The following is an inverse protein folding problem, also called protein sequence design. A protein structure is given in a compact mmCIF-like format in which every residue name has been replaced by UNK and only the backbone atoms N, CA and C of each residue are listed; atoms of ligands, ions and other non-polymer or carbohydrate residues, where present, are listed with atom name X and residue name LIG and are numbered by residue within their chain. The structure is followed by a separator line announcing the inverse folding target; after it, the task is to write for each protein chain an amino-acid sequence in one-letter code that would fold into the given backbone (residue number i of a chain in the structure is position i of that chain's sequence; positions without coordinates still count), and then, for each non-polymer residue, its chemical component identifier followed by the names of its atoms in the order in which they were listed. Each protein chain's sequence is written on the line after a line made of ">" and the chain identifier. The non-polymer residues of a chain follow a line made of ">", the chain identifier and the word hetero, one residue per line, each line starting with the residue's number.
data_IF_654833481326
#
_entry.id   IF_654833481326
#
_cell.length_a   1.000
_cell.length_b   1.000
_cell.length_c   1.000
_cell.angle_alpha   90.00
_cell.angle_beta   90.00
_cell.angle_gamma   90.00
#
_symmetry.space_group_name_H-M   'P 1'
#
loop_
_entity.id
_entity.type
_entity.pdbx_description
1 polymer ?
#
# COMPACT_ATOMS: atom_id res chain seq x y z
N UNK A 1 16.89 -42.03 16.70
CA UNK A 1 17.61 -41.20 15.12
C UNK A 1 16.83 -40.44 15.09
N UNK A 2 15.44 -41.01 14.19
CA UNK A 2 14.40 -40.28 13.66
C UNK A 2 13.76 -38.82 14.72
N UNK A 3 13.63 -38.91 16.03
CA UNK A 3 13.46 -37.82 16.77
C UNK A 3 14.24 -36.57 16.09
N UNK A 4 15.71 -37.33 16.72
CA UNK A 4 16.68 -35.92 16.73
C UNK A 4 16.48 -35.13 14.97
N UNK A 5 16.44 -35.72 14.08
CA UNK A 5 16.56 -35.73 12.76
C UNK A 5 15.30 -34.55 12.38
N UNK A 6 14.11 -35.12 13.36
CA UNK A 6 12.77 -34.73 12.92
C UNK A 6 12.97 -32.86 14.34
N UNK A 7 13.28 -32.83 15.21
CA UNK A 7 13.62 -31.50 16.02
C UNK A 7 14.89 -30.58 15.39
N UNK A 8 15.72 -31.45 14.55
CA UNK A 8 16.84 -30.83 13.66
C UNK A 8 16.22 -29.92 12.60
N UNK A 9 14.84 -30.61 12.09
CA UNK A 9 14.36 -29.96 10.58
C UNK A 9 13.28 -28.85 11.20
N UNK A 10 12.08 -29.43 12.34
CA UNK A 10 11.60 -28.22 12.64
C UNK A 10 12.31 -26.59 13.15
N UNK A 11 13.28 -26.88 14.04
CA UNK A 11 14.59 -25.56 14.58
C UNK A 11 14.69 -24.88 13.33
N UNK A 12 15.23 -25.81 11.76
CA UNK A 12 15.65 -25.16 10.78
C UNK A 12 14.77 -23.98 10.32
N UNK A 13 13.36 -25.13 10.24
CA UNK A 13 12.39 -24.08 9.53
C UNK A 13 11.91 -23.40 10.60
N UNK A 14 11.61 -23.36 11.67
CA UNK A 14 11.86 -21.99 12.40
C UNK A 14 12.26 -20.73 12.21
N UNK A 15 13.78 -20.96 12.42
CA UNK A 15 14.75 -19.93 12.25
C UNK A 15 14.55 -19.62 10.53
N UNK A 16 14.40 -20.53 9.67
CA UNK A 16 13.95 -20.00 7.86
C UNK A 16 13.01 -19.18 8.20
N UNK A 17 11.83 -18.87 9.11
CA UNK A 17 10.79 -18.39 9.17
C UNK A 17 10.98 -16.77 10.00
N UNK A 18 11.61 -16.86 10.97
CA UNK A 18 11.96 -15.94 11.71
C UNK A 18 13.04 -14.78 11.09
N UNK A 19 13.56 -15.25 9.94
CA UNK A 19 14.47 -14.03 9.35
C UNK A 19 13.65 -13.20 8.38
N UNK A 20 13.50 -12.16 8.51
CA UNK A 20 12.80 -10.80 8.03
C UNK A 20 13.67 -10.86 6.94
N UNK A 21 13.30 -11.06 5.59
CA UNK A 21 13.66 -10.93 4.43
C UNK A 21 14.21 -9.73 4.10
N UNK A 22 15.60 -9.96 4.53
CA UNK A 22 16.81 -8.15 4.54
C UNK A 22 17.13 -8.28 2.89
N UNK A 23 16.40 -6.78 2.42
CA UNK A 23 16.16 -6.55 1.22
C UNK A 23 18.34 -5.96 1.31
N UNK A 24 19.09 -7.10 0.61
CA UNK A 24 20.50 -7.23 0.56
C UNK A 24 20.06 -5.97 -0.50
N UNK A 25 20.97 -4.64 0.24
CA UNK A 25 21.78 -3.37 -0.41
C UNK A 25 22.71 -3.01 0.80
N UNK A 26 23.79 -2.71 0.58
CA UNK A 26 24.63 -2.17 2.19
C UNK A 26 24.05 -0.35 2.21
N UNK A 27 23.02 -0.21 3.00
CA UNK A 27 23.16 1.24 3.40
C UNK A 27 21.51 1.28 3.48
N UNK A 28 20.56 0.46 3.56
CA UNK A 28 19.30 0.56 4.04
C UNK A 28 19.14 0.72 5.41
N UNK A 29 19.28 1.24 6.24
CA UNK A 29 19.12 2.08 7.34
C UNK A 29 17.90 2.81 7.59
N UNK A 30 16.67 2.40 6.85
CA UNK A 30 15.46 3.52 7.79
C UNK A 30 14.41 2.15 7.81
N UNK A 31 14.24 1.98 9.10
CA UNK A 31 12.59 1.72 9.56
C UNK A 31 11.26 1.86 9.13
N UNK A 32 11.45 1.19 7.63
CA UNK A 32 10.05 0.82 7.79
C UNK A 32 9.53 -0.76 6.98
N UNK A 33 8.59 -1.14 7.55
CA UNK A 33 7.93 -2.63 7.02
C UNK A 33 8.45 -2.58 5.53
N UNK A 34 8.43 -3.64 4.83
CA UNK A 34 8.55 -3.97 3.40
C UNK A 34 7.17 -3.63 3.06
N UNK A 35 6.95 -2.60 2.07
CA UNK A 35 5.79 -2.65 1.72
C UNK A 35 5.29 -3.68 0.96
N UNK A 36 3.91 -4.35 1.06
CA UNK A 36 3.67 -5.88 0.66
C UNK A 36 4.03 -5.79 -0.81
N UNK A 37 4.54 -6.46 -1.91
CA UNK A 37 4.64 -5.72 -3.06
C UNK A 37 5.67 -5.29 -3.54
N UNK A 38 6.54 -4.26 -3.08
CA UNK A 38 7.53 -3.81 -3.42
C UNK A 38 8.42 -4.46 -4.38
N UNK A 39 8.37 -4.12 -5.65
CA UNK A 39 9.63 -4.68 -6.64
C UNK A 39 10.97 -4.35 -6.98
N UNK A 40 11.77 -5.47 -6.55
CA UNK A 40 13.13 -5.47 -6.11
C UNK A 40 13.78 -3.83 -7.21
N UNK A 41 13.85 -3.90 -8.34
CA UNK A 41 13.84 -3.14 -9.41
C UNK A 41 13.18 -2.16 -9.42
N UNK A 42 12.54 -1.24 -8.46
CA UNK A 42 11.63 -0.16 -8.19
C UNK A 42 12.99 0.57 -7.14
N UNK A 43 13.45 1.81 -7.57
CA UNK A 43 14.06 2.39 -6.18
C UNK A 43 13.25 2.99 -5.44
N UNK A 44 13.59 3.19 -4.07
CA UNK A 44 13.17 3.18 -2.82
C UNK A 44 12.13 4.74 -3.20
N UNK A 45 13.07 5.10 -3.54
CA UNK A 45 12.44 7.50 -3.90
C UNK A 45 11.06 7.10 -4.75
N UNK A 46 11.21 6.10 -5.49
CA UNK A 46 9.61 6.11 -6.68
C UNK A 46 8.91 5.14 -6.00
N UNK A 47 9.48 4.14 -4.91
CA UNK A 47 8.18 2.97 -4.18
C UNK A 47 7.66 4.41 -2.80
N UNK A 48 8.68 5.30 -2.83
CA UNK A 48 7.62 6.06 -1.31
C UNK A 48 7.25 7.55 -1.70
N UNK A 49 6.96 7.20 -3.16
CA UNK A 49 6.12 8.50 -3.84
C UNK A 49 4.74 8.73 -3.80
N UNK A 50 4.02 9.51 -3.52
CA UNK A 50 2.78 9.57 -2.92
C UNK A 50 1.62 9.43 -4.32
N UNK A 51 2.52 9.68 -5.31
CA UNK A 51 1.69 8.92 -7.00
C UNK A 51 1.62 7.84 -6.99
N UNK A 52 2.96 6.99 -6.37
CA UNK A 52 2.82 5.63 -6.50
C UNK A 52 2.01 4.50 -6.34
N UNK A 53 1.57 3.67 -7.44
CA UNK A 53 0.39 2.81 -7.03
C UNK A 53 0.41 1.84 -5.68
N UNK A 54 0.27 1.58 -4.44
CA UNK A 54 0.21 0.93 -3.33
C UNK A 54 -0.41 -0.31 -3.55
N UNK A 55 -0.13 -1.32 -3.14
CA UNK A 55 -1.14 -2.63 -2.99
C UNK A 55 -1.26 -2.74 -1.82
N UNK A 56 -2.82 -2.86 -1.51
CA UNK A 56 -3.26 -2.82 0.02
C UNK A 56 -4.21 -4.59 0.00
N UNK A 57 -4.54 -4.82 0.77
CA UNK A 57 -5.36 -5.93 1.14
C UNK A 57 -6.47 -5.51 1.58
N UNK A 58 -8.04 -6.06 0.80
CA UNK A 58 -9.45 -5.28 0.70
C UNK A 58 -10.09 -6.50 0.41
N UNK A 59 -11.26 -6.91 1.19
CA UNK A 59 -11.90 -7.98 1.00
C UNK A 59 -13.38 -7.65 0.03
N UNK A 60 -13.61 -6.55 -0.28
CA UNK A 60 -14.59 -6.21 -1.16
C UNK A 60 -14.66 -5.94 -2.24
N UNK A 61 -14.63 -6.43 -3.21
CA UNK A 61 -14.61 -5.96 -4.96
C UNK A 61 -15.60 -4.80 -4.83
N UNK A 62 -15.21 -3.59 -5.73
CA UNK A 62 -15.70 -2.51 -5.94
C UNK A 62 -14.24 -1.43 -5.57
N UNK A 63 -14.98 0.03 -6.11
CA UNK A 63 -13.97 1.21 -5.86
C UNK A 63 -14.30 2.03 -4.25
N UNK A 64 -14.07 2.40 -3.31
CA UNK A 64 -14.47 3.08 -2.86
C UNK A 64 -13.05 4.55 -2.74
N UNK A 65 -13.17 5.51 -1.69
CA UNK A 65 -12.32 6.74 -1.71
C UNK A 65 -11.81 6.57 -0.69
N UNK A 66 -10.96 7.08 0.11
CA UNK A 66 -9.63 6.02 1.09
C UNK A 66 -9.97 7.56 1.92
N UNK A 67 -9.51 8.57 1.35
CA UNK A 67 -9.56 10.46 1.52
C UNK A 67 -10.14 11.18 0.27
N UNK A 68 -9.90 12.01 0.67
CA UNK A 68 -10.17 13.10 -0.56
C UNK A 68 -9.40 13.21 -1.70
N UNK A 69 -8.71 12.35 -2.15
CA UNK A 69 -7.32 12.50 -3.20
C UNK A 69 -6.77 11.30 -3.37
N UNK A 70 -7.74 10.16 -2.85
CA UNK A 70 -7.07 8.76 -2.96
C UNK A 70 -8.28 8.17 -2.94
N UNK A 71 -8.38 6.99 -4.07
CA UNK A 71 -9.06 5.95 -4.76
C UNK A 71 -8.59 4.68 -3.84
N UNK A 72 -9.52 3.79 -3.77
CA UNK A 72 -9.16 2.27 -3.47
C UNK A 72 -10.00 1.61 -4.72
N UNK A 73 -8.92 0.48 -5.40
CA UNK A 73 -9.75 -0.27 -6.19
C UNK A 73 -9.43 -1.64 -5.83
N UNK A 74 -10.85 -2.44 -5.58
CA UNK A 74 -10.30 -3.19 -5.07
C UNK A 74 -10.66 -4.74 -6.08
N UNK A 75 -10.44 -5.73 -6.07
CA UNK A 75 -10.56 -6.77 -6.97
C UNK A 75 -10.34 -8.31 -5.61
N UNK A 76 -10.48 -9.41 -6.96
CA UNK A 76 -10.64 -10.83 -5.97
C UNK A 76 -9.49 -11.02 -5.36
N UNK A 77 -8.05 -10.17 -4.97
CA UNK A 77 -7.28 -10.94 -4.76
C UNK A 77 -6.35 -9.74 -3.58
N UNK A 78 -7.32 -8.66 -3.87
CA UNK A 78 -6.73 -7.33 -2.79
C UNK A 78 -6.78 -6.03 -3.83
N UNK A 79 -6.76 -5.02 -3.68
CA UNK A 79 -6.66 -3.67 -3.76
C UNK A 79 -6.09 -3.33 -4.22
N UNK A 80 -5.84 -1.99 -4.92
CA UNK A 80 -4.42 -1.11 -5.34
C UNK A 80 -5.20 0.58 -4.46
N UNK A 81 -4.32 1.16 -4.20
CA UNK A 81 -4.66 2.41 -3.34
C UNK A 81 -3.72 3.36 -4.68
N UNK A 82 -4.52 4.51 -4.98
CA UNK A 82 -3.90 5.13 -5.95
C UNK A 82 -4.50 6.76 -5.36
N UNK A 83 -3.09 7.62 -5.75
CA UNK A 83 -3.65 8.85 -5.58
C UNK A 83 -4.64 9.32 -6.55
N UNK A 84 -5.49 10.30 -6.56
CA UNK A 84 -6.08 11.10 -7.87
C UNK A 84 -5.40 12.59 -8.10
N UNK A 85 -3.81 12.30 -8.82
CA UNK A 85 -2.52 12.34 -9.66
C UNK A 85 -2.85 13.54 -10.92
N UNK A 86 -4.38 13.33 -11.53
CA UNK A 86 -4.92 14.24 -12.12
C UNK A 86 -4.57 15.53 -11.78
N UNK A 87 -4.33 16.96 -11.87
CA UNK A 87 -4.98 18.53 -11.58
C UNK A 87 -6.14 18.81 -12.00
N UNK A 88 -6.63 17.66 -13.27
CA UNK A 88 -8.46 18.23 -13.35
C UNK A 88 -9.52 17.31 -12.33
N UNK A 89 -8.70 16.34 -11.95
CA UNK A 89 -9.71 15.58 -11.53
C UNK A 89 -8.68 15.18 -10.08
N UNK A 90 -9.01 16.23 -9.11
CA UNK A 90 -7.92 15.75 -7.89
C UNK A 90 -8.33 15.29 -6.53
N UNK A 91 -10.28 15.35 -6.49
CA UNK A 91 -10.70 15.09 -5.89
C UNK A 91 -11.19 13.35 -5.82
N UNK A 92 -11.71 12.31 -4.72
CA UNK A 92 -12.47 11.21 -4.91
C UNK A 92 -13.20 12.02 -4.69
N UNK A 93 -14.30 11.22 -5.36
CA UNK A 93 -15.88 10.98 -5.23
C UNK A 93 -16.17 9.27 -5.87
N UNK A 94 -17.34 9.05 -4.89
CA UNK A 94 -17.67 7.68 -5.01
C UNK A 94 -17.02 6.67 -5.54
N UNK A 95 -15.59 6.57 -5.36
CA UNK A 95 -14.32 5.26 -5.74
C UNK A 95 -13.84 5.88 -7.17
N UNK A 96 -14.56 7.11 -7.61
CA UNK A 96 -13.97 7.43 -8.58
C UNK A 96 -13.18 9.06 -8.52
N UNK A 97 -12.04 9.14 -9.29
CA UNK A 97 -11.28 10.51 -9.35
C UNK A 97 -12.35 11.37 -10.14
N UNK A 98 -12.57 12.96 -10.00
CA UNK A 98 -13.14 14.01 -10.20
C UNK A 98 -12.86 15.04 -10.20
N UNK A 99 -13.45 15.95 -10.52
CA UNK A 99 -13.18 17.69 -10.53
C UNK A 99 -13.73 18.53 -9.13
N UNK A 100 -14.61 17.44 -8.98
CA UNK A 100 -16.14 17.75 -7.92
C UNK A 100 -15.41 17.36 -6.68
N UNK A 101 -14.78 17.90 -5.62
CA UNK A 101 -14.77 17.35 -4.14
C UNK A 101 -16.27 16.52 -3.88
N UNK A 102 -15.95 15.68 -2.80
CA UNK A 102 -17.29 15.01 -1.95
C UNK A 102 -17.73 15.89 -1.17
N UNK A 103 -18.87 15.76 -0.85
CA UNK A 103 -19.78 16.64 0.73
C UNK A 103 -18.83 16.32 1.59
N UNK A 104 -17.70 15.39 1.77
CA UNK A 104 -16.76 15.37 2.92
C UNK A 104 -16.27 16.44 2.94
N UNK A 105 -15.22 16.42 2.08
CA UNK A 105 -14.13 16.97 1.46
C UNK A 105 -14.37 18.35 0.79
N UNK A 106 -15.66 18.77 0.57
CA UNK A 106 -15.93 20.43 0.53
C UNK A 106 -15.58 21.47 1.53
N UNK A 107 -14.51 22.05 1.52
CA UNK A 107 -14.05 23.15 2.70
C UNK A 107 -15.48 23.60 2.27
N UNK A 108 -16.13 24.24 3.76
CA UNK A 108 -16.98 25.21 4.00
C UNK A 108 -16.81 26.66 3.07
N UNK A 109 -17.78 26.72 2.05
CA UNK A 109 -17.73 28.00 2.10
C UNK A 109 -17.74 29.18 2.48
N UNK A 110 -16.83 30.10 3.01
CA UNK A 110 -17.08 30.55 3.64
C UNK A 110 -17.55 31.79 2.92
N UNK A 111 -18.20 32.47 3.72
CA UNK A 111 -19.05 33.35 3.69
C UNK A 111 -18.83 34.63 3.06
N UNK A 112 -18.62 35.21 1.95
CA UNK A 112 -17.95 36.26 1.36
C UNK A 112 -18.41 37.55 2.52
N UNK A 113 -17.28 37.81 3.00
CA UNK A 113 -17.27 39.52 3.66
C UNK A 113 -18.12 40.76 2.91
#
# INVERSE_FOLDING_TARGET
>A
MALKVVLALCAIVAIAAAVPAQSGWPGAEAGGPPAVGANPWIPPWIASAPWFPRWVPCTTVGSACLDCSTKLVCTKIGGMQRACSDPTLPYCNLGECSATPSAECAVPADPAA
#
